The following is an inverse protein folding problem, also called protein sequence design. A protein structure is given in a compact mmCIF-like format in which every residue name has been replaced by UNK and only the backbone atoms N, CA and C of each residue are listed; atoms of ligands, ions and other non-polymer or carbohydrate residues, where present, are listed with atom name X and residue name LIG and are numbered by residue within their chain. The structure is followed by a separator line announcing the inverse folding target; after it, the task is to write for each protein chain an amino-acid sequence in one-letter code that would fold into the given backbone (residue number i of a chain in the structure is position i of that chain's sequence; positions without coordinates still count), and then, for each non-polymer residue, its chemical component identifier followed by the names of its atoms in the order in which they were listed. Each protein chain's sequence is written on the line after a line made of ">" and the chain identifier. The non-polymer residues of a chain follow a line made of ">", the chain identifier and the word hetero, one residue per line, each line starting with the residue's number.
data_IF_036613663672
#
_entry.id   IF_036613663672
#
_cell.length_a   1.000
_cell.length_b   1.000
_cell.length_c   1.000
_cell.angle_alpha   90.00
_cell.angle_beta   90.00
_cell.angle_gamma   90.00
#
_symmetry.space_group_name_H-M   'P 1'
#
loop_
_entity.id
_entity.type
_entity.pdbx_description
1 polymer ?
#
# COMPACT_ATOMS: atom_id res chain seq x y z
N UNK A 1 10.63 5.51 -1.47
CA UNK A 1 11.62 5.20 -2.69
C UNK A 1 11.39 3.84 -3.52
N UNK A 2 11.45 3.74 -4.59
CA UNK A 2 11.13 2.23 -4.48
C UNK A 2 12.75 2.34 -5.46
N UNK A 3 13.50 1.03 -5.15
CA UNK A 3 14.42 0.51 -5.63
C UNK A 3 14.23 -0.60 -6.58
N UNK A 4 14.47 -1.18 -7.66
CA UNK A 4 14.54 -2.36 -8.22
C UNK A 4 16.07 -2.75 -8.71
N UNK A 5 16.78 -4.03 -8.01
CA UNK A 5 18.24 -4.10 -8.21
C UNK A 5 17.94 -5.52 -9.83
N UNK A 6 18.41 -5.49 -10.91
CA UNK A 6 18.00 -6.36 -11.66
C UNK A 6 18.79 -7.49 -11.81
N UNK A 7 18.42 -8.83 -12.17
CA UNK A 7 18.84 -10.06 -11.87
C UNK A 7 19.25 -10.65 -12.77
N UNK A 8 20.79 -11.19 -13.07
CA UNK A 8 21.64 -11.82 -14.10
C UNK A 8 20.83 -12.34 -14.64
N UNK A 9 20.52 -12.81 -16.10
CA UNK A 9 19.45 -13.13 -16.83
C UNK A 9 17.74 -12.58 -17.27
N UNK A 10 18.13 -11.56 -16.61
CA UNK A 10 16.06 -11.55 -16.64
C UNK A 10 15.97 -10.39 -17.50
N UNK A 11 14.91 -10.78 -18.24
CA UNK A 11 14.12 -10.31 -19.45
C UNK A 11 13.64 -9.12 -18.74
N UNK A 12 13.94 -7.54 -19.63
CA UNK A 12 13.33 -6.72 -19.09
C UNK A 12 11.81 -6.32 -18.94
N UNK A 13 11.18 -7.29 -19.31
CA UNK A 13 9.54 -7.61 -19.31
C UNK A 13 9.32 -7.84 -17.85
N UNK A 14 9.97 -8.80 -17.26
CA UNK A 14 9.79 -9.09 -15.91
C UNK A 14 10.50 -8.41 -14.89
N UNK A 15 11.39 -7.43 -15.06
CA UNK A 15 12.05 -6.36 -14.26
C UNK A 15 11.10 -4.97 -14.46
N UNK A 16 10.22 -4.92 -15.24
CA UNK A 16 9.05 -3.93 -15.57
C UNK A 16 7.96 -4.46 -14.83
N UNK A 17 7.01 -6.01 -14.47
CA UNK A 17 6.37 -6.62 -14.18
C UNK A 17 6.48 -6.13 -12.30
N UNK A 18 8.26 -6.41 -12.02
CA UNK A 18 8.51 -6.77 -10.38
C UNK A 18 8.28 -5.18 -10.11
N UNK A 19 9.09 -4.53 -11.04
CA UNK A 19 9.02 -3.19 -10.73
C UNK A 19 6.90 -2.17 -10.35
N UNK A 20 6.47 -2.71 -11.20
CA UNK A 20 5.21 -2.09 -11.37
C UNK A 20 4.48 -2.99 -9.59
N UNK A 21 4.71 -3.88 -9.58
CA UNK A 21 3.97 -4.92 -8.25
C UNK A 21 4.86 -3.95 -6.73
N UNK A 22 6.18 -3.63 -7.03
CA UNK A 22 6.72 -2.46 -5.80
C UNK A 22 6.49 -1.36 -5.65
N UNK A 23 6.22 -0.54 -6.79
CA UNK A 23 5.48 0.36 -7.00
C UNK A 23 4.09 0.63 -5.94
N UNK A 24 3.57 -0.51 -6.27
CA UNK A 24 1.85 -0.50 -5.97
C UNK A 24 2.06 -0.43 -4.51
N UNK A 25 2.90 -1.97 -3.89
CA UNK A 25 2.87 -2.57 -2.70
C UNK A 25 3.93 -1.09 -1.53
N UNK A 26 4.23 -0.67 -2.24
CA UNK A 26 4.72 0.92 -1.78
C UNK A 26 4.07 1.61 -1.43
N UNK A 27 2.77 1.80 -2.35
CA UNK A 27 1.74 2.99 -1.52
C UNK A 27 1.70 3.90 -2.21
N UNK A 28 2.28 4.03 -2.85
CA UNK A 28 3.02 5.90 -2.94
C UNK A 28 1.88 6.93 -4.16
N UNK A 29 0.69 5.81 -4.77
CA UNK A 29 -0.44 6.57 -5.30
C UNK A 29 -1.15 7.14 -4.13
N UNK A 30 -1.41 6.25 -3.08
CA UNK A 30 -2.59 6.29 -1.94
C UNK A 30 -2.13 7.65 -0.89
N UNK A 31 -0.63 7.58 -0.54
CA UNK A 31 -0.01 8.41 -0.67
C UNK A 31 -0.04 9.83 -0.81
N UNK A 32 0.07 10.06 -2.24
CA UNK A 32 -0.36 11.53 -3.08
C UNK A 32 -1.69 11.86 -2.99
N UNK A 33 -2.26 10.98 -2.93
CA UNK A 33 -3.58 11.19 -2.76
C UNK A 33 -4.10 11.75 -1.53
N UNK A 34 -3.39 11.15 -0.83
CA UNK A 34 -3.80 12.08 0.80
C UNK A 34 -3.46 13.01 1.34
N UNK A 35 -2.09 13.06 0.40
CA UNK A 35 -1.52 14.66 0.46
C UNK A 35 -1.94 15.79 0.11
N UNK A 36 -2.74 15.71 -1.00
CA UNK A 36 -3.61 16.28 -1.89
C UNK A 36 -4.48 17.56 -1.27
N UNK A 37 -4.51 17.00 0.02
CA UNK A 37 -5.53 18.24 0.70
C UNK A 37 -5.10 18.39 2.01
N UNK A 38 -4.96 18.88 2.57
CA UNK A 38 -5.14 19.44 4.20
C UNK A 38 -6.06 18.34 4.86
N UNK A 39 -5.36 17.62 5.84
CA UNK A 39 -6.36 16.74 6.51
C UNK A 39 -5.91 17.39 7.67
N UNK A 40 -7.28 17.45 8.44
CA UNK A 40 -7.23 18.24 9.94
C UNK A 40 -6.63 16.32 10.55
N UNK A 41 -5.64 16.93 12.17
CA UNK A 41 -5.37 15.78 12.59
C UNK A 41 -6.43 14.89 13.22
N UNK A 42 -7.51 15.19 14.11
CA UNK A 42 -9.16 14.49 14.63
C UNK A 42 -8.98 13.54 12.96
N UNK A 43 -9.76 14.22 11.93
CA UNK A 43 -9.99 13.00 11.15
C UNK A 43 -9.38 11.80 10.24
N UNK A 44 -7.91 12.46 10.39
CA UNK A 44 -6.77 11.74 10.43
C UNK A 44 -6.76 10.29 11.19
N UNK A 45 -6.90 10.42 12.49
CA UNK A 45 -7.04 10.00 13.92
C UNK A 45 -8.51 8.90 13.45
N UNK A 46 -9.40 9.48 13.29
CA UNK A 46 -10.21 9.23 12.66
C UNK A 46 -10.46 7.68 11.76
N UNK A 47 -9.83 8.45 10.10
CA UNK A 47 -9.37 7.02 9.62
C UNK A 47 -8.54 6.19 9.51
N UNK A 48 -7.45 6.51 10.61
CA UNK A 48 -6.84 5.53 11.18
C UNK A 48 -7.82 4.13 11.59
N UNK A 49 -8.41 4.83 12.80
CA UNK A 49 -9.16 3.81 13.97
C UNK A 49 -10.25 3.31 12.90
N UNK A 50 -10.84 3.33 12.19
CA UNK A 50 -11.96 2.72 11.01
C UNK A 50 -11.25 1.55 10.21
N UNK A 51 -9.99 2.48 9.80
CA UNK A 51 -9.18 0.94 8.82
C UNK A 51 -8.83 -0.19 9.80
N UNK A 52 -8.29 0.35 11.12
CA UNK A 52 -7.81 -0.61 11.79
C UNK A 52 -8.99 -1.37 12.32
N UNK A 53 -9.94 -0.76 12.64
CA UNK A 53 -11.62 -1.77 12.93
C UNK A 53 -11.47 -2.99 11.56
N UNK A 54 -11.95 -2.11 10.27
CA UNK A 54 -12.16 -2.93 9.22
C UNK A 54 -11.08 -3.82 8.65
N UNK A 55 -9.81 -3.93 9.58
CA UNK A 55 -8.61 -4.93 9.35
C UNK A 55 -9.08 -5.96 9.98
N UNK A 56 -9.15 -5.50 11.22
CA UNK A 56 -9.55 -6.58 12.26
C UNK A 56 -10.71 -7.24 12.35
N UNK A 57 -12.05 -6.91 11.63
CA UNK A 57 -13.36 -7.59 11.15
C UNK A 57 -12.56 -8.89 9.85
N UNK A 58 -12.10 -8.00 9.15
CA UNK A 58 -11.95 -9.20 7.76
C UNK A 58 -10.74 -9.84 8.27
N UNK A 59 -9.87 -9.74 9.26
CA UNK A 59 -9.29 -10.76 9.91
C UNK A 59 -10.02 -12.12 10.72
N UNK A 60 -10.71 -11.26 11.35
CA UNK A 60 -12.02 -12.30 12.23
C UNK A 60 -12.44 -13.49 11.80
N UNK A 61 -13.04 -12.85 10.25
CA UNK A 61 -13.85 -13.29 9.25
C UNK A 61 -12.81 -14.09 8.38
N UNK A 62 -11.83 -14.41 8.36
CA UNK A 62 -10.54 -15.23 7.71
C UNK A 62 -10.41 -16.20 8.17
N UNK A 63 -10.28 -16.04 9.71
CA UNK A 63 -10.06 -16.97 10.78
C UNK A 63 -10.96 -17.85 11.18
N UNK A 64 -11.98 -17.76 11.14
CA UNK A 64 -13.17 -18.49 11.22
C UNK A 64 -13.39 -18.36 12.69
N UNK A 65 -13.65 -17.81 13.34
CA UNK A 65 -14.16 -16.98 14.26
C UNK A 65 -14.74 -16.28 14.66
#
# INVERSE_FOLDING_TARGET
>A
MVKLVLREGESIQEALRRFRKLVERSGIKKEMRRREYYEKPSEIKRRARLRAERRARRQRLLTGM
#
